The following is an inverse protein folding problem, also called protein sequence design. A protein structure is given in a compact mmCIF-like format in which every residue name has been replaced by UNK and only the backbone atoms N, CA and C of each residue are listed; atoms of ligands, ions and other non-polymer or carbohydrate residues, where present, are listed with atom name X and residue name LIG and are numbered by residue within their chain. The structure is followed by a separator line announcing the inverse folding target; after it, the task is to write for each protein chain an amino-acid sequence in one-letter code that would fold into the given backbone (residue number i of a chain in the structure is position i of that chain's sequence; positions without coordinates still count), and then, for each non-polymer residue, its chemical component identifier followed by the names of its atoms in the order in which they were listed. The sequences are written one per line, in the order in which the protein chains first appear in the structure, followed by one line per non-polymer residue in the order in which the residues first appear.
data_IF_312009510871
#
_entry.id   IF_312009510871
#
_cell.length_a   1.000
_cell.length_b   1.000
_cell.length_c   1.000
_cell.angle_alpha   90.00
_cell.angle_beta   90.00
_cell.angle_gamma   90.00
#
_symmetry.space_group_name_H-M   'P 1'
#
loop_
_entity.id
_entity.type
_entity.pdbx_description
1 polymer ?
#
# COMPACT_ATOMS: atom_id res chain seq x y z
N UNK A 1 -75.93 26.32 -8.79
CA UNK A 1 -75.49 26.01 -9.87
C UNK A 1 -74.26 25.64 -9.23
N UNK A 2 -73.11 24.28 -9.09
CA UNK A 2 -71.89 24.08 -8.73
C UNK A 2 -70.72 24.39 -8.30
N UNK A 3 -70.20 25.79 -8.43
CA UNK A 3 -68.88 26.04 -8.29
C UNK A 3 -68.47 25.87 -7.10
N UNK A 4 -68.97 25.09 -5.68
CA UNK A 4 -68.30 24.58 -4.67
C UNK A 4 -67.26 23.48 -4.99
N UNK A 5 -67.94 22.46 -5.92
CA UNK A 5 -67.22 21.26 -5.94
C UNK A 5 -65.68 20.88 -7.11
N UNK A 6 -65.58 21.80 -7.69
CA UNK A 6 -63.67 22.26 -8.32
C UNK A 6 -63.21 22.79 -7.88
N UNK A 7 -63.46 23.33 -6.74
CA UNK A 7 -62.84 24.16 -5.93
C UNK A 7 -61.93 23.44 -4.77
N UNK A 8 -62.06 22.62 -4.27
CA UNK A 8 -61.29 21.46 -3.48
C UNK A 8 -60.08 20.20 -4.20
N UNK A 9 -60.41 19.90 -5.92
CA UNK A 9 -59.31 19.17 -6.39
C UNK A 9 -58.63 20.13 -6.81
N UNK A 10 -58.66 21.46 -6.89
CA UNK A 10 -58.07 22.09 -7.38
C UNK A 10 -56.98 22.94 -6.95
N UNK A 11 -57.55 23.22 -5.11
CA UNK A 11 -56.67 23.39 -3.79
C UNK A 11 -55.36 22.17 -3.64
N UNK A 12 -56.05 20.87 -3.53
CA UNK A 12 -55.25 19.49 -3.36
C UNK A 12 -53.96 19.84 -4.56
N UNK A 13 -54.40 20.18 -5.79
CA UNK A 13 -53.54 20.04 -6.87
C UNK A 13 -52.24 21.02 -6.45
N UNK A 14 -52.48 22.28 -6.33
CA UNK A 14 -51.81 23.35 -5.69
C UNK A 14 -50.86 23.39 -4.52
N UNK A 15 -51.59 22.00 -3.44
CA UNK A 15 -50.53 22.36 -2.28
C UNK A 15 -50.10 20.92 -2.38
N UNK A 16 -49.90 19.84 -3.72
CA UNK A 16 -49.28 19.31 -4.21
C UNK A 16 -47.67 19.57 -4.98
N UNK A 17 -47.89 20.47 -5.52
CA UNK A 17 -47.53 21.15 -6.40
C UNK A 17 -46.41 22.29 -6.00
N UNK A 18 -47.04 22.63 -4.76
CA UNK A 18 -46.20 23.83 -3.87
C UNK A 18 -45.21 22.77 -3.04
N UNK A 19 -46.20 21.64 -2.22
CA UNK A 19 -44.74 20.33 -2.26
C UNK A 19 -43.90 19.68 -2.95
N UNK A 20 -43.96 19.76 -4.06
CA UNK A 20 -43.01 19.00 -5.24
C UNK A 20 -42.05 20.19 -5.06
N UNK A 21 -42.22 21.36 -5.21
CA UNK A 21 -40.92 22.46 -5.46
C UNK A 21 -40.87 22.86 -3.99
N UNK A 22 -41.25 22.52 -2.71
CA UNK A 22 -39.92 22.74 -1.70
C UNK A 22 -39.26 21.43 -1.47
N UNK A 23 -39.71 20.66 -2.12
CA UNK A 23 -38.74 18.66 -2.41
C UNK A 23 -38.03 19.16 -3.26
N UNK A 24 -37.78 19.87 -3.93
CA UNK A 24 -37.03 19.87 -5.20
C UNK A 24 -36.10 20.86 -4.60
N UNK A 25 -36.81 22.36 -4.43
CA UNK A 25 -35.35 23.22 -3.57
C UNK A 25 -34.91 22.19 -2.44
N UNK A 26 -35.48 21.72 -1.89
CA UNK A 26 -34.35 20.84 -0.58
C UNK A 26 -33.51 19.79 -1.18
N UNK A 27 -33.97 19.14 -2.29
CA UNK A 27 -33.37 17.82 -2.76
C UNK A 27 -32.19 18.80 -3.84
N UNK A 28 -32.49 19.61 -4.39
CA UNK A 28 -31.60 20.85 -4.79
C UNK A 28 -30.35 21.39 -4.20
N UNK A 29 -30.51 21.21 -2.91
CA UNK A 29 -29.56 22.10 -2.40
C UNK A 29 -29.20 20.61 -1.12
N UNK A 30 -29.78 20.06 -0.72
CA UNK A 30 -28.69 18.90 -0.07
C UNK A 30 -27.62 18.33 -1.41
N UNK A 31 -28.34 18.34 -2.97
CA UNK A 31 -27.19 17.31 -3.89
C UNK A 31 -25.83 18.73 -4.44
N UNK A 32 -26.16 19.70 -4.15
CA UNK A 32 -25.45 20.92 -4.79
C UNK A 32 -24.21 21.11 -3.58
N UNK A 33 -24.79 21.12 -2.27
CA UNK A 33 -23.89 21.36 -0.55
C UNK A 33 -22.36 20.92 -0.78
N UNK A 34 -21.95 19.37 -1.31
CA UNK A 34 -20.89 19.16 -1.20
C UNK A 34 -19.97 19.66 -1.93
N UNK A 35 -20.39 20.09 -3.40
CA UNK A 35 -19.48 20.60 -4.50
C UNK A 35 -19.21 22.09 -4.59
N UNK A 36 -20.42 23.06 -3.83
CA UNK A 36 -20.01 24.02 -3.59
C UNK A 36 -18.99 24.73 -2.20
N UNK A 37 -19.48 23.83 -1.12
CA UNK A 37 -18.20 24.00 -0.74
C UNK A 37 -16.96 23.52 -0.52
N UNK A 38 -16.85 22.61 -1.10
CA UNK A 38 -15.48 22.54 -1.78
C UNK A 38 -14.74 23.32 -2.18
N UNK A 39 -15.36 23.72 -3.42
CA UNK A 39 -14.74 24.90 -4.06
C UNK A 39 -14.78 26.38 -3.53
N UNK A 40 -15.42 26.70 -2.23
CA UNK A 40 -15.42 27.79 -1.27
C UNK A 40 -14.10 27.62 -0.75
N UNK A 41 -13.72 26.02 0.08
CA UNK A 41 -12.92 26.15 1.05
C UNK A 41 -11.34 25.66 0.61
N UNK A 42 -11.34 25.27 -1.19
CA UNK A 42 -10.15 25.09 -1.07
C UNK A 42 -9.54 26.16 -2.31
N UNK A 43 -8.58 26.70 -2.67
CA UNK A 43 -8.02 27.51 -4.24
C UNK A 43 -7.96 26.24 -4.96
N UNK A 44 -8.39 26.88 -6.16
CA UNK A 44 -8.10 26.00 -7.47
C UNK A 44 -6.63 25.29 -7.45
N UNK A 45 -5.67 25.84 -6.76
CA UNK A 45 -4.42 25.70 -7.21
C UNK A 45 -4.38 23.77 -6.05
N UNK A 46 -4.54 24.34 -4.77
CA UNK A 46 -4.31 23.16 -3.37
C UNK A 46 -5.34 21.78 -4.35
N UNK A 47 -6.42 21.63 -4.76
CA UNK A 47 -7.18 20.87 -5.32
C UNK A 47 -6.32 20.31 -6.91
N UNK A 48 -5.56 21.40 -7.40
CA UNK A 48 -4.67 20.66 -8.82
C UNK A 48 -3.58 19.83 -8.48
N UNK A 49 -2.75 20.65 -6.76
CA UNK A 49 -1.45 19.64 -6.30
C UNK A 49 -2.37 18.17 -5.85
N UNK A 50 -3.27 18.53 -5.44
CA UNK A 50 -3.60 17.09 -4.99
C UNK A 50 -4.24 16.05 -6.10
N UNK A 51 -4.55 16.96 -6.88
CA UNK A 51 -4.96 15.90 -8.04
C UNK A 51 -3.12 15.34 -8.69
N UNK A 52 -2.27 16.14 -8.67
CA UNK A 52 -0.77 15.90 -9.02
C UNK A 52 -0.40 14.36 -8.33
N UNK A 53 -0.53 14.67 -7.13
CA UNK A 53 -0.25 13.89 -6.12
C UNK A 53 -0.86 12.26 -6.69
N UNK A 54 -2.15 12.66 -6.54
CA UNK A 54 -2.83 11.09 -6.78
C UNK A 54 -2.27 10.54 -7.78
N UNK A 55 -2.13 11.33 -9.05
CA UNK A 55 -1.68 10.69 -10.61
C UNK A 55 -0.32 10.21 -10.21
N UNK A 56 0.44 10.77 -9.77
CA UNK A 56 1.69 10.52 -9.30
C UNK A 56 1.69 9.01 -8.37
N UNK A 57 1.05 8.58 -7.54
CA UNK A 57 0.67 7.53 -6.69
C UNK A 57 -0.21 6.20 -7.93
N UNK A 58 -1.11 6.58 -8.72
CA UNK A 58 -1.58 5.93 -9.86
C UNK A 58 -0.53 5.46 -10.56
N UNK A 59 0.08 6.14 -11.08
CA UNK A 59 1.35 6.18 -12.38
C UNK A 59 2.72 4.99 -11.88
N UNK A 60 2.90 5.60 -10.47
CA UNK A 60 3.84 5.09 -9.80
C UNK A 60 3.48 3.21 -9.55
N UNK A 61 2.61 3.40 -8.56
CA UNK A 61 2.37 2.78 -7.78
C UNK A 61 0.81 1.64 -7.90
N UNK A 62 0.14 2.29 -9.21
CA UNK A 62 -1.03 1.77 -9.14
C UNK A 62 -2.08 2.10 -8.31
N UNK A 63 -1.54 2.86 -7.18
CA UNK A 63 -2.47 2.84 -6.12
C UNK A 63 -2.97 4.29 -6.39
N UNK A 64 -4.30 4.05 -5.78
CA UNK A 64 -4.93 5.34 -5.14
C UNK A 64 -5.08 5.99 -3.43
N UNK A 65 -4.67 6.57 -3.21
CA UNK A 65 -4.32 6.62 -1.88
C UNK A 65 -5.47 7.75 -1.55
N UNK A 66 -6.04 7.98 -0.13
CA UNK A 66 -6.13 8.99 0.84
C UNK A 66 -5.40 9.76 0.55
N UNK A 67 -6.19 11.30 0.01
CA UNK A 67 -5.18 12.54 0.11
C UNK A 67 -6.08 13.51 0.58
N UNK A 68 -5.58 14.20 2.12
CA UNK A 68 -6.10 15.47 2.65
C UNK A 68 -5.44 16.53 1.89
N UNK A 69 -6.44 18.05 1.83
CA UNK A 69 -5.99 19.19 2.09
C UNK A 69 -6.20 19.72 3.17
N UNK A 70 -5.44 20.22 4.04
CA UNK A 70 -5.85 21.63 5.42
C UNK A 70 -6.85 20.78 5.75
N UNK A 71 -6.70 18.84 6.17
CA UNK A 71 -7.14 18.00 7.17
C UNK A 71 -8.69 17.85 7.06
N UNK A 72 -8.72 18.39 5.39
CA UNK A 72 -10.20 17.69 4.84
C UNK A 72 -9.68 17.13 3.88
N UNK A 73 -10.65 15.54 4.02
CA UNK A 73 -10.30 14.80 2.84
C UNK A 73 -11.08 15.15 1.50
N UNK A 74 -10.11 14.70 0.38
CA UNK A 74 -10.95 15.23 -1.08
C UNK A 74 -10.38 14.06 -1.84
N UNK A 75 -9.61 12.97 -1.45
CA UNK A 75 -9.67 12.21 -2.69
C UNK A 75 -9.94 10.71 -1.32
N UNK A 76 -10.73 10.19 -1.62
CA UNK A 76 -10.99 8.95 -0.84
C UNK A 76 -10.00 7.45 -1.57
N UNK A 77 -9.79 6.73 -0.95
CA UNK A 77 -9.29 4.96 -1.15
C UNK A 77 -10.11 4.41 -1.70
N UNK A 78 -9.98 4.16 -3.05
CA UNK A 78 -10.57 3.62 -4.15
C UNK A 78 -10.48 2.02 -3.66
N UNK A 79 -9.59 1.68 -3.64
CA UNK A 79 -8.91 0.09 -3.51
C UNK A 79 -7.79 0.05 -1.84
N UNK A 80 -8.36 -1.11 -1.31
CA UNK A 80 -7.11 -1.30 0.09
C UNK A 80 -6.11 -2.18 -0.58
N UNK A 81 -4.89 -1.81 -0.96
CA UNK A 81 -3.84 -1.85 -1.37
C UNK A 81 -3.08 -2.84 0.05
N UNK A 82 -3.19 -3.76 0.05
CA UNK A 82 -2.45 -4.38 1.73
C UNK A 82 -1.07 -3.86 1.87
N UNK A 83 -0.45 -4.37 0.06
CA UNK A 83 0.95 -4.44 0.37
C UNK A 83 1.82 -3.41 -1.01
N UNK A 84 2.48 -2.50 -0.66
CA UNK A 84 3.14 -1.70 -1.79
C UNK A 84 4.86 -2.45 -1.45
N UNK A 85 5.14 -3.36 -2.82
CA UNK A 85 6.39 -3.86 -3.11
C UNK A 85 7.28 -2.49 -4.11
N UNK A 86 8.26 -2.00 -3.83
CA UNK A 86 8.83 -1.09 -4.20
C UNK A 86 10.26 -1.61 -4.45
N UNK A 87 10.56 -2.82 -4.06
CA UNK A 87 12.39 -3.20 -4.80
C UNK A 87 11.86 -4.89 -4.48
N UNK A 88 12.45 -5.39 -5.89
CA UNK A 88 12.21 -6.71 -5.69
C UNK A 88 14.04 -7.11 -6.19
N UNK A 89 14.66 -8.21 -5.83
CA UNK A 89 15.58 -9.12 -5.64
C UNK A 89 16.24 -9.89 -5.29
N UNK A 90 16.60 -10.77 -6.85
CA UNK A 90 16.64 -12.25 -6.78
C UNK A 90 18.79 -12.13 -5.46
N UNK A 91 18.14 -12.99 -4.61
CA UNK A 91 19.34 -13.58 -3.63
C UNK A 91 19.74 -14.87 -3.39
N UNK A 92 21.04 -15.32 -3.97
CA UNK A 92 21.66 -16.63 -3.88
C UNK A 92 22.32 -17.04 -2.54
N UNK A 93 22.04 -17.75 -2.23
CA UNK A 93 21.99 -18.53 -0.83
C UNK A 93 22.84 -20.23 -1.08
N UNK A 94 23.59 -20.03 -0.66
CA UNK A 94 24.63 -21.60 -0.40
C UNK A 94 24.22 -22.19 0.91
N UNK A 95 23.88 -23.20 1.03
CA UNK A 95 24.26 -24.09 2.59
C UNK A 95 25.51 -25.21 2.43
N UNK A 96 26.36 -25.38 2.94
CA UNK A 96 27.12 -26.21 2.87
C UNK A 96 27.59 -27.42 4.21
N UNK A 97 26.53 -27.97 4.80
CA UNK A 97 26.62 -29.07 6.24
C UNK A 97 27.56 -29.92 6.06
N UNK A 98 28.29 -29.95 7.16
CA UNK A 98 29.18 -31.64 7.25
C UNK A 98 29.33 -31.81 8.90
N UNK A 99 28.30 -32.77 8.77
CA UNK A 99 28.14 -33.33 10.17
C UNK A 99 29.28 -34.71 10.45
N UNK A 100 29.69 -34.78 11.29
CA UNK A 100 30.71 -35.68 11.55
C UNK A 100 29.77 -36.29 13.07
N UNK A 101 29.82 -38.05 12.68
CA UNK A 101 29.75 -38.81 14.27
C UNK A 101 30.91 -40.12 13.64
N UNK A 102 31.34 -40.31 15.28
CA UNK A 102 32.31 -41.34 15.08
C UNK A 102 33.17 -41.45 14.19
N UNK A 103 34.02 -40.33 13.54
CA UNK A 103 34.51 -40.22 12.43
C UNK A 103 34.45 -40.36 10.95
N UNK A 104 32.67 -40.77 10.96
CA UNK A 104 31.72 -40.87 9.77
C UNK A 104 31.40 -39.40 9.39
N UNK A 105 31.38 -39.07 8.21
CA UNK A 105 30.94 -37.54 7.89
C UNK A 105 29.94 -37.61 6.69
N UNK A 106 28.59 -36.89 7.22
CA UNK A 106 27.59 -36.86 5.87
C UNK A 106 27.91 -35.55 5.56
N UNK A 107 27.53 -35.03 4.64
CA UNK A 107 27.56 -33.84 3.75
C UNK A 107 26.14 -33.58 3.00
N UNK A 108 25.59 -31.97 3.12
CA UNK A 108 24.78 -31.78 2.29
C UNK A 108 25.08 -30.34 1.91
N UNK A 109 25.11 -30.34 0.30
CA UNK A 109 25.30 -28.81 -0.23
C UNK A 109 24.09 -28.53 -0.81
N UNK A 110 23.49 -27.39 -0.81
CA UNK A 110 22.38 -26.89 -1.59
C UNK A 110 22.53 -25.31 -1.81
N UNK A 111 22.46 -25.32 -3.40
CA UNK A 111 22.31 -23.93 -3.30
C UNK A 111 20.65 -23.56 -3.52
N UNK A 112 20.27 -22.13 -3.52
CA UNK A 112 19.05 -21.72 -3.44
C UNK A 112 19.16 -20.08 -4.27
N UNK A 113 18.26 -19.58 -5.03
CA UNK A 113 18.01 -18.41 -5.44
C UNK A 113 16.69 -18.11 -4.71
N UNK A 114 16.21 -17.04 -3.94
CA UNK A 114 14.99 -16.80 -3.43
C UNK A 114 14.93 -15.11 -4.11
N UNK A 115 13.60 -14.96 -4.48
CA UNK A 115 12.99 -13.67 -4.86
C UNK A 115 12.32 -13.05 -3.47
N UNK A 116 13.23 -11.93 -3.05
CA UNK A 116 12.61 -11.14 -2.15
C UNK A 116 12.22 -9.88 -2.49
N UNK A 117 11.49 -9.46 -1.94
CA UNK A 117 9.85 -8.28 -2.24
C UNK A 117 10.29 -7.45 -1.38
N UNK A 118 10.65 -6.36 -1.07
CA UNK A 118 10.73 -4.98 0.39
C UNK A 118 9.86 -4.04 -0.24
N UNK A 119 9.19 -3.35 0.69
CA UNK A 119 8.18 -2.56 0.43
C UNK A 119 7.51 -1.95 1.20
N UNK A 120 6.14 -1.64 1.66
CA UNK A 120 5.52 -0.89 2.58
C UNK A 120 4.07 -2.11 2.67
N UNK A 121 3.67 -2.06 4.23
CA UNK A 121 2.64 -2.67 4.54
C UNK A 121 1.49 -1.89 4.80
N UNK A 122 0.76 -1.73 3.55
CA UNK A 122 -0.52 -0.26 3.24
C UNK A 122 -1.40 -0.59 4.25
N UNK A 123 -1.88 -2.27 4.95
CA UNK A 123 -3.03 -2.27 6.24
C UNK A 123 -2.50 -1.45 7.19
N UNK A 124 -1.57 -0.67 7.53
CA UNK A 124 -1.11 0.17 8.29
C UNK A 124 -1.65 1.45 7.63
N UNK A 125 -1.12 2.50 8.02
CA UNK A 125 -1.86 3.84 7.98
C UNK A 125 -1.22 4.54 6.75
N UNK A 126 -1.54 4.88 5.46
CA UNK A 126 -0.82 5.53 4.45
C UNK A 126 -1.90 6.70 4.30
N UNK A 127 -0.79 8.05 4.95
CA UNK A 127 -1.26 9.46 4.96
C UNK A 127 -0.62 10.82 4.49
N UNK A 128 -1.63 11.06 3.35
CA UNK A 128 -0.93 12.09 2.36
C UNK A 128 -1.86 13.20 3.12
N UNK A 129 -1.10 14.11 2.77
CA UNK A 129 -1.22 15.83 3.86
C UNK A 129 -1.06 16.58 2.38
N UNK A 130 -1.55 17.36 1.41
CA UNK A 130 -0.88 18.52 0.63
C UNK A 130 -1.53 19.99 1.19
N UNK A 131 -0.45 21.11 1.30
CA UNK A 131 -0.54 22.03 2.00
C UNK A 131 0.20 23.14 1.11
N UNK A 132 -0.54 23.69 -0.30
CA UNK A 132 0.21 24.36 -1.42
C UNK A 132 0.91 23.77 -2.11
N UNK A 133 2.14 23.92 -2.11
CA UNK A 133 3.30 23.15 -2.39
C UNK A 133 4.10 21.74 -2.07
N UNK A 134 3.85 22.07 -0.61
CA UNK A 134 4.35 21.01 0.35
C UNK A 134 3.15 19.99 0.30
N UNK A 135 4.20 18.55 0.58
CA UNK A 135 3.71 17.39 0.20
C UNK A 135 4.12 16.76 1.21
N UNK A 136 3.09 16.30 2.45
CA UNK A 136 3.58 15.27 3.70
C UNK A 136 2.90 14.03 3.50
N UNK A 137 3.49 12.98 3.31
CA UNK A 137 3.62 11.86 2.86
C UNK A 137 4.26 11.15 4.32
N UNK A 138 3.19 10.13 5.32
CA UNK A 138 3.24 9.47 6.36
C UNK A 138 2.92 8.25 5.79
N UNK A 139 4.07 7.34 5.75
CA UNK A 139 4.35 5.74 5.57
C UNK A 139 4.92 5.00 6.62
N UNK A 140 4.14 3.27 6.81
CA UNK A 140 4.58 2.51 7.82
C UNK A 140 6.13 2.74 7.34
N UNK A 141 7.20 2.02 8.33
CA UNK A 141 8.08 1.49 7.82
C UNK A 141 8.39 -0.08 7.47
N UNK A 142 9.20 0.26 6.11
CA UNK A 142 9.75 -0.51 5.13
C UNK A 142 10.10 -1.90 5.65
N UNK A 143 9.26 -3.18 5.15
CA UNK A 143 9.55 -4.37 5.82
C UNK A 143 10.08 -5.47 4.65
N UNK A 144 10.58 -6.40 4.78
CA UNK A 144 10.06 -7.62 3.80
C UNK A 144 8.38 -7.94 3.65
N UNK A 145 8.34 -8.26 2.56
CA UNK A 145 6.64 -8.55 2.52
C UNK A 145 7.02 -9.97 1.90
N UNK A 146 7.65 -10.35 0.72
CA UNK A 146 8.07 -11.79 0.46
C UNK A 146 9.28 -12.22 0.23
N UNK A 147 9.80 -13.55 0.72
CA UNK A 147 10.72 -14.39 0.17
C UNK A 147 9.98 -15.65 -0.08
N UNK A 148 10.31 -15.74 -1.94
CA UNK A 148 9.86 -16.54 -2.44
C UNK A 148 11.02 -17.70 -3.35
N UNK A 149 11.02 -19.05 -2.83
CA UNK A 149 12.51 -19.63 -3.70
C UNK A 149 11.49 -19.97 -4.96
N UNK A 150 12.97 -19.40 -5.69
CA UNK A 150 12.94 -19.40 -7.04
C UNK A 150 13.49 -20.83 -7.60
N UNK A 151 14.62 -21.34 -7.40
CA UNK A 151 15.79 -22.14 -7.39
C UNK A 151 16.08 -23.08 -5.94
N UNK A 152 15.79 -24.06 -5.90
CA UNK A 152 16.47 -25.07 -5.32
C UNK A 152 17.28 -25.99 -6.11
N UNK A 153 18.44 -26.54 -5.67
CA UNK A 153 19.58 -27.41 -6.59
C UNK A 153 20.23 -28.06 -5.45
N UNK A 154 19.58 -29.20 -5.21
CA UNK A 154 20.65 -30.04 -4.15
C UNK A 154 22.13 -30.54 -5.06
N UNK A 155 23.13 -30.25 -4.78
CA UNK A 155 24.31 -30.70 -5.21
C UNK A 155 24.95 -31.34 -4.85
N UNK A 156 24.85 -32.00 -3.53
CA UNK A 156 25.53 -32.86 -3.08
C UNK A 156 24.58 -33.55 -1.24
N UNK A 157 24.93 -34.92 -1.99
CA UNK A 157 23.94 -35.76 -0.41
C UNK A 157 25.26 -36.81 -0.21
N UNK A 158 25.68 -36.74 0.20
CA UNK A 158 26.84 -37.65 0.77
C UNK A 158 26.71 -38.59 1.95
N UNK A 159 25.89 -39.57 2.10
CA UNK A 159 25.78 -40.29 3.24
C UNK A 159 27.22 -40.46 4.31
N UNK A 160 27.55 -40.62 5.35
CA UNK A 160 28.43 -41.36 6.14
C UNK A 160 28.44 -42.61 6.27
N UNK A 161 29.07 -43.33 6.63
CA UNK A 161 29.45 -44.95 6.65
C UNK A 161 28.61 -45.27 7.84
N UNK A 162 27.89 -44.64 9.05
CA UNK A 162 27.17 -44.52 10.05
C UNK A 162 26.25 -43.30 10.55
N UNK A 163 26.64 -42.21 9.88
CA UNK A 163 25.92 -41.38 10.08
C UNK A 163 25.03 -40.80 8.64
N UNK A 164 24.15 -41.53 7.92
CA UNK A 164 23.22 -40.90 7.05
C UNK A 164 22.03 -39.70 7.29
N UNK A 165 22.01 -39.08 6.22
CA UNK A 165 21.25 -38.20 5.72
C UNK A 165 19.98 -38.53 6.41
N UNK A 166 19.14 -37.67 6.76
CA UNK A 166 17.64 -38.45 7.53
C UNK A 166 16.90 -36.80 6.41
N UNK A 167 15.65 -37.17 6.18
CA UNK A 167 14.97 -35.73 5.64
C UNK A 167 15.01 -34.80 6.92
N UNK A 168 14.96 -34.74 7.57
CA UNK A 168 15.46 -33.78 8.99
C UNK A 168 16.11 -32.97 8.30
N UNK A 169 17.29 -33.30 8.16
CA UNK A 169 18.49 -32.65 7.96
C UNK A 169 18.66 -31.97 6.90
N UNK A 170 17.39 -32.04 5.74
CA UNK A 170 17.62 -31.41 4.54
C UNK A 170 16.56 -30.42 5.01
N UNK A 171 15.39 -30.57 5.40
CA UNK A 171 14.41 -29.59 5.78
C UNK A 171 14.93 -28.84 7.02
N UNK A 172 16.05 -28.92 7.75
CA UNK A 172 16.48 -27.60 8.69
C UNK A 172 17.74 -27.01 7.77
N UNK A 173 17.91 -27.67 6.78
CA UNK A 173 19.17 -26.74 6.12
C UNK A 173 18.16 -25.72 5.01
N UNK A 174 17.40 -25.93 4.62
CA UNK A 174 15.82 -25.36 4.27
C UNK A 174 15.95 -23.76 4.53
N UNK A 175 15.41 -24.30 6.02
CA UNK A 175 14.92 -23.38 7.01
C UNK A 175 16.46 -22.30 7.21
N UNK A 176 17.43 -22.93 7.42
CA UNK A 176 18.69 -22.10 7.28
C UNK A 176 18.86 -21.31 6.39
N UNK A 177 18.30 -21.87 5.28
CA UNK A 177 18.72 -20.95 3.93
C UNK A 177 18.12 -20.37 3.62
N UNK A 178 16.72 -20.53 4.09
CA UNK A 178 15.35 -19.01 4.32
C UNK A 178 15.89 -18.03 5.30
N UNK A 179 16.45 -18.59 5.95
CA UNK A 179 16.91 -17.63 7.29
C UNK A 179 17.92 -16.48 7.17
N UNK A 180 18.78 -17.25 5.85
CA UNK A 180 19.71 -16.47 5.18
C UNK A 180 19.53 -15.49 5.00
N UNK A 181 18.33 -15.91 3.40
CA UNK A 181 18.27 -15.34 2.57
C UNK A 181 17.37 -13.95 3.17
N UNK A 182 16.67 -14.11 4.64
CA UNK A 182 15.96 -12.98 5.28
C UNK A 182 17.47 -12.23 5.87
N UNK A 183 17.91 -12.90 6.36
CA UNK A 183 19.30 -11.71 6.98
C UNK A 183 19.92 -11.20 5.74
N UNK A 184 20.12 -11.76 4.69
CA UNK A 184 20.68 -10.96 3.30
C UNK A 184 19.68 -9.69 2.60
N UNK A 185 18.91 -10.39 2.76
CA UNK A 185 17.35 -9.05 2.74
C UNK A 185 17.24 -8.17 3.14
N UNK A 186 18.02 -8.20 4.51
CA UNK A 186 17.57 -6.76 5.72
C UNK A 186 18.09 -5.30 4.95
N UNK A 187 18.77 -5.42 3.98
CA UNK A 187 19.46 -3.68 3.23
C UNK A 187 18.58 -3.37 2.70
N UNK A 188 17.55 -4.28 2.16
CA UNK A 188 16.79 -3.88 1.22
C UNK A 188 15.31 -2.85 1.60
N UNK A 189 15.06 -3.05 2.86
CA UNK A 189 14.10 -2.22 3.58
C UNK A 189 14.51 -0.64 3.49
N UNK A 190 15.75 -0.35 3.87
CA UNK A 190 16.70 0.84 3.64
C UNK A 190 16.24 1.34 2.27
N UNK A 191 16.86 0.23 1.22
CA UNK A 191 16.73 1.15 -0.52
C UNK A 191 15.01 1.22 -0.70
N UNK A 192 14.37 0.39 -0.20
CA UNK A 192 12.88 0.30 -0.49
C UNK A 192 12.37 1.74 -0.11
N UNK A 193 12.70 2.06 1.10
CA UNK A 193 12.24 3.34 1.60
C UNK A 193 13.13 4.73 0.80
N UNK A 194 14.05 4.65 0.75
CA UNK A 194 14.92 5.48 -0.31
C UNK A 194 14.60 5.41 -2.04
N UNK A 195 13.98 4.57 -2.48
CA UNK A 195 13.92 4.47 -3.95
C UNK A 195 12.08 4.83 -3.88
N UNK A 196 11.51 4.40 -2.74
CA UNK A 196 10.11 5.06 -2.52
C UNK A 196 10.51 6.77 -2.65
N UNK A 197 10.98 7.55 -1.72
CA UNK A 197 11.12 9.06 -1.63
C UNK A 197 11.92 9.58 -2.95
N UNK A 198 12.58 8.78 -3.37
CA UNK A 198 13.40 9.13 -4.98
C UNK A 198 12.25 8.96 -5.95
N UNK A 199 11.36 8.11 -6.16
CA UNK A 199 10.78 8.23 -7.24
C UNK A 199 9.20 9.59 -7.15
N UNK A 200 8.98 9.57 -5.73
CA UNK A 200 8.16 10.60 -5.39
C UNK A 200 8.67 11.74 -5.93
N UNK A 201 9.77 11.98 -5.08
CA UNK A 201 10.61 13.48 -6.05
C UNK A 201 10.73 13.56 -6.92
N UNK A 202 10.94 12.46 -7.80
CA UNK A 202 11.61 12.97 -9.20
C UNK A 202 9.78 12.95 -9.82
N UNK A 203 8.83 11.92 -9.93
CA UNK A 203 7.53 12.28 -10.83
C UNK A 203 6.64 13.85 -9.93
N UNK A 204 6.96 14.12 -8.47
CA UNK A 204 6.19 15.55 -8.29
C UNK A 204 7.53 16.84 -7.73
N UNK A 205 8.48 16.82 -8.76
CA UNK A 205 9.69 17.80 -8.75
C UNK A 205 9.60 19.36 -8.67
N UNK A 206 8.12 19.37 -8.56
CA UNK A 206 7.34 20.98 -8.74
C UNK A 206 7.27 21.28 -7.39
N UNK A 207 6.98 20.18 -6.79
CA UNK A 207 6.60 19.88 -4.92
C UNK A 207 7.23 19.68 -3.96
N UNK A 208 7.11 20.23 -3.19
CA UNK A 208 8.13 20.26 -2.25
C UNK A 208 7.24 18.49 -1.25
N UNK A 209 8.24 17.88 -1.08
CA UNK A 209 7.69 16.15 -1.00
C UNK A 209 8.76 16.12 0.12
N UNK A 210 7.64 15.70 1.75
CA UNK A 210 8.35 15.37 2.80
C UNK A 210 7.81 13.50 2.91
N UNK A 211 8.78 13.01 3.48
CA UNK A 211 8.45 11.49 3.38
C UNK A 211 8.87 11.35 4.30
N UNK A 212 7.60 10.78 5.63
CA UNK A 212 8.30 10.45 7.09
C UNK A 212 7.73 9.12 7.48
N UNK A 213 8.62 8.06 7.54
CA UNK A 213 8.14 6.94 8.22
C UNK A 213 7.78 6.76 9.75
N UNK A 214 6.50 6.35 9.83
CA UNK A 214 6.22 6.20 11.37
C UNK A 214 6.78 4.77 11.35
N UNK A 215 7.70 5.38 12.57
CA UNK A 215 8.40 4.37 13.21
C UNK A 215 7.46 3.11 13.94
N UNK A 216 6.27 3.50 14.49
CA UNK A 216 5.38 2.49 15.16
C UNK A 216 5.15 2.60 16.68
N UNK A 217 6.33 3.45 17.56
CA UNK A 217 6.27 3.97 18.59
C UNK A 217 5.18 4.38 19.17
N UNK A 218 3.80 4.37 19.23
CA UNK A 218 2.85 4.82 20.17
C UNK A 218 2.96 3.90 21.27
N UNK A 219 3.73 4.94 22.28
CA UNK A 219 3.95 4.71 23.73
C UNK A 219 1.81 4.11 24.79
#
# INVERSE_FOLDING_TARGET
MNRRRYLWPAALLLVVLLLALIFKMLFDQVTSWPARELHAVFSDQALSEARKVRDAFVDLFQLQPKISVKDSVVFEQTKTALELAVVSRDIQVTSDDAQTWLGSIKTIRIHATYRVKAGFDLSQKLEINVAGRDVDIKVPKAKILTIEPLSIIIEELRNGLWNKIQPQDVDRDLQRMHDLAQTKASPLTDEAELTFKRLLSQKLGDLNVHVQTDTGLRN
#
